data_IF_148396957848
#
_entry.id   IF_148396957848
#
_cell.length_a   1.000
_cell.length_b   1.000
_cell.length_c   1.000
_cell.angle_alpha   90.00
_cell.angle_beta   90.00
_cell.angle_gamma   90.00
#
_symmetry.space_group_name_H-M   'P 1'
#
loop_
_entity.id
_entity.type
_entity.pdbx_description
1 polymer ?
#
# COMPACT_ATOMS: atom_id res chain seq x y z
N UNK A 1 2.45 3.82 59.39
CA UNK A 1 3.02 2.43 60.11
C UNK A 1 2.91 1.74 58.66
N UNK A 2 4.01 0.38 58.62
CA UNK A 2 3.85 -1.03 57.39
C UNK A 2 3.77 -1.63 57.88
N UNK A 3 2.66 -2.41 57.33
CA UNK A 3 2.71 -3.92 57.16
C UNK A 3 1.65 -4.17 55.92
N UNK A 4 2.01 -5.43 55.15
CA UNK A 4 2.30 -6.70 55.10
C UNK A 4 2.22 -7.56 53.76
N UNK A 5 3.07 -8.24 53.73
CA UNK A 5 3.10 -9.84 52.66
C UNK A 5 3.55 -9.15 51.21
N UNK A 6 3.73 -10.54 50.43
CA UNK A 6 3.90 -11.49 50.82
C UNK A 6 5.15 -11.72 49.68
N UNK A 7 6.21 -12.48 49.48
CA UNK A 7 6.65 -13.64 48.93
C UNK A 7 6.19 -14.54 48.28
N UNK A 8 6.68 -15.02 47.05
CA UNK A 8 7.64 -15.99 47.27
C UNK A 8 8.14 -16.34 45.99
N UNK A 9 9.64 -16.54 45.71
CA UNK A 9 10.46 -17.69 44.99
C UNK A 9 9.95 -17.69 43.24
N UNK A 10 11.03 -17.42 42.89
CA UNK A 10 12.37 -18.52 42.43
C UNK A 10 11.95 -19.66 41.62
N UNK A 11 13.28 -19.33 40.41
CA UNK A 11 14.10 -19.95 39.69
C UNK A 11 14.29 -20.05 37.96
N UNK A 12 15.03 -19.74 37.92
CA UNK A 12 16.50 -20.24 37.43
C UNK A 12 16.37 -21.26 36.54
N UNK A 13 17.19 -21.39 35.61
CA UNK A 13 17.46 -21.98 34.39
C UNK A 13 16.77 -22.69 33.73
N UNK A 14 17.35 -23.13 32.25
CA UNK A 14 17.48 -24.30 31.14
C UNK A 14 17.08 -23.66 29.83
N UNK A 15 18.79 -24.17 29.16
CA UNK A 15 18.85 -24.31 28.09
C UNK A 15 18.86 -26.06 27.67
N UNK A 16 18.16 -25.54 26.62
CA UNK A 16 18.73 -27.14 26.08
C UNK A 16 19.15 -27.31 24.48
N UNK A 17 19.71 -27.38 23.29
CA UNK A 17 19.37 -27.10 21.80
C UNK A 17 18.70 -28.44 21.77
N UNK A 18 18.29 -29.01 20.45
CA UNK A 18 17.90 -29.80 20.05
C UNK A 18 17.97 -29.79 17.99
N UNK A 19 18.54 -30.07 17.43
CA UNK A 19 18.76 -30.72 16.05
C UNK A 19 17.35 -30.92 15.30
N UNK A 20 17.57 -30.44 14.07
CA UNK A 20 17.40 -31.19 13.14
C UNK A 20 15.91 -31.89 12.06
N UNK A 21 15.93 -31.48 10.73
CA UNK A 21 15.81 -31.93 9.61
C UNK A 21 14.52 -32.34 9.27
N UNK A 22 14.08 -32.16 8.02
CA UNK A 22 13.58 -32.86 6.76
C UNK A 22 12.04 -33.56 7.38
N UNK A 23 11.14 -33.08 6.08
CA UNK A 23 10.91 -33.56 4.70
C UNK A 23 9.46 -33.02 4.64
N UNK A 24 9.59 -32.66 3.20
CA UNK A 24 8.67 -32.12 2.19
C UNK A 24 7.96 -33.79 1.91
N UNK A 25 6.64 -33.84 2.16
CA UNK A 25 5.54 -34.55 1.16
C UNK A 25 4.93 -34.11 0.46
N UNK A 26 5.46 -33.86 -1.15
CA UNK A 26 4.18 -33.98 -1.72
C UNK A 26 3.82 -34.92 -2.20
N UNK A 27 2.10 -35.20 -1.87
CA UNK A 27 1.19 -36.33 -2.80
C UNK A 27 0.29 -35.45 -3.09
N UNK A 28 0.26 -35.61 -4.63
CA UNK A 28 0.44 -36.67 -5.54
C UNK A 28 -1.75 -36.94 -5.49
N UNK A 29 -2.18 -36.26 -6.74
CA UNK A 29 -3.82 -36.73 -7.04
C UNK A 29 -3.96 -36.06 -8.43
N UNK A 30 -3.83 -36.62 -9.35
CA UNK A 30 -4.92 -36.82 -10.60
C UNK A 30 -6.29 -36.97 -10.28
N UNK A 31 -7.26 -35.95 -10.07
CA UNK A 31 -8.78 -36.05 -10.29
C UNK A 31 -8.84 -35.34 -11.94
N UNK A 32 -8.81 -36.33 -12.91
CA UNK A 32 -10.32 -35.52 -14.23
C UNK A 32 -11.18 -36.14 -13.62
N UNK A 33 -12.42 -34.92 -13.43
CA UNK A 33 -13.40 -34.87 -13.28
C UNK A 33 -14.49 -34.07 -14.12
N UNK A 34 -15.19 -34.49 -15.37
CA UNK A 34 -15.80 -33.96 -16.04
C UNK A 34 -17.17 -34.99 -16.32
N UNK A 35 -18.00 -34.46 -16.89
CA UNK A 35 -18.87 -33.19 -17.84
C UNK A 35 -20.11 -33.14 -16.54
N UNK A 36 -20.77 -31.55 -16.51
CA UNK A 36 -22.21 -31.46 -16.67
C UNK A 36 -22.55 -30.14 -17.22
N UNK A 37 -22.60 -29.88 -18.57
CA UNK A 37 -23.37 -28.68 -19.31
C UNK A 37 -24.47 -28.30 -18.14
N UNK A 38 -24.62 -27.11 -17.85
CA UNK A 38 -25.69 -25.87 -17.27
C UNK A 38 -26.46 -24.84 -18.40
N UNK A 39 -27.51 -24.74 -18.46
CA UNK A 39 -28.13 -23.96 -19.42
C UNK A 39 -27.41 -22.26 -19.47
N UNK A 40 -27.79 -21.92 -20.50
CA UNK A 40 -27.52 -19.93 -21.03
C UNK A 40 -28.37 -19.35 -19.78
N UNK A 41 -28.47 -19.31 -18.91
CA UNK A 41 -28.91 -18.37 -18.05
C UNK A 41 -28.33 -16.79 -18.13
N UNK A 42 -29.70 -15.91 -18.93
CA UNK A 42 -30.24 -14.57 -18.99
C UNK A 42 -29.24 -13.35 -19.40
N UNK A 43 -29.37 -13.08 -20.84
CA UNK A 43 -29.44 -11.65 -20.79
C UNK A 43 -30.01 -10.72 -20.30
N UNK A 44 -29.57 -10.39 -19.42
CA UNK A 44 -30.49 -9.19 -18.67
C UNK A 44 -29.34 -7.79 -19.30
N UNK A 45 -30.10 -7.10 -20.26
CA UNK A 45 -29.73 -6.09 -20.51
C UNK A 45 -29.72 -4.88 -19.50
N UNK A 46 -28.13 -4.46 -19.05
CA UNK A 46 -27.69 -3.51 -17.56
C UNK A 46 -28.48 -1.71 -18.67
N UNK A 47 -28.98 -1.87 -17.48
CA UNK A 47 -29.41 -0.08 -18.25
C UNK A 47 -28.31 0.69 -18.83
N UNK A 48 -28.39 1.30 -19.87
CA UNK A 48 -27.29 1.96 -20.11
C UNK A 48 -28.24 3.32 -19.39
N UNK A 49 -27.51 4.41 -18.36
CA UNK A 49 -28.08 5.51 -17.87
C UNK A 49 -27.19 5.66 -16.42
N UNK A 50 -25.87 6.19 -16.36
CA UNK A 50 -25.70 6.74 -15.54
C UNK A 50 -24.75 7.80 -15.97
N UNK A 51 -25.15 8.90 -16.80
CA UNK A 51 -24.21 9.60 -16.90
C UNK A 51 -23.56 10.62 -16.52
N UNK A 52 -22.49 10.09 -16.73
CA UNK A 52 -20.65 10.42 -15.59
C UNK A 52 -20.84 11.75 -15.45
N UNK A 53 -21.47 11.93 -14.37
CA UNK A 53 -21.06 13.77 -13.54
C UNK A 53 -19.79 13.86 -14.12
N UNK A 54 -19.19 14.89 -14.38
CA UNK A 54 -17.66 15.24 -14.88
C UNK A 54 -17.73 14.89 -13.10
N UNK A 55 -16.46 14.35 -13.11
CA UNK A 55 -16.13 13.92 -11.50
C UNK A 55 -15.11 15.37 -11.31
N UNK A 56 -16.05 15.59 -10.08
CA UNK A 56 -15.41 16.89 -9.48
C UNK A 56 -14.35 16.54 -8.78
N UNK A 57 -13.50 17.16 -9.05
CA UNK A 57 -11.83 16.40 -8.52
C UNK A 57 -11.73 16.14 -6.76
N UNK A 58 -10.96 14.75 -6.68
CA UNK A 58 -11.10 14.75 -5.26
C UNK A 58 -9.77 15.58 -4.97
N UNK A 59 -9.91 15.60 -3.23
CA UNK A 59 -8.22 16.08 -3.68
C UNK A 59 -7.41 14.52 -1.65
N UNK A 60 -6.24 14.66 -2.05
CA UNK A 60 -5.62 13.86 -1.06
C UNK A 60 -6.03 13.66 0.42
N UNK A 61 -6.38 15.19 0.85
CA UNK A 61 -7.17 15.13 2.14
C UNK A 61 -8.25 14.97 2.46
N UNK A 62 -8.86 13.69 1.92
CA UNK A 62 -10.32 13.32 1.82
C UNK A 62 -10.03 11.83 2.20
N UNK A 63 -8.65 11.52 2.74
CA UNK A 63 -8.59 10.10 2.98
C UNK A 63 -8.57 9.36 1.86
N UNK A 64 -7.63 9.36 0.76
CA UNK A 64 -7.70 8.93 -0.50
C UNK A 64 -6.69 7.25 -0.36
N UNK A 65 -6.30 7.52 0.28
CA UNK A 65 -5.12 5.85 0.65
C UNK A 65 -5.38 5.31 2.04
N UNK A 66 -5.21 3.84 1.97
CA UNK A 66 -5.24 3.50 3.44
C UNK A 66 -3.86 3.01 3.95
N UNK A 67 -4.24 2.49 5.36
CA UNK A 67 -3.07 2.52 5.85
C UNK A 67 -2.13 1.28 5.83
N UNK A 68 -2.75 0.22 4.84
CA UNK A 68 -2.32 -0.95 4.42
C UNK A 68 -1.05 -0.66 2.88
N UNK A 69 -1.86 0.34 2.54
CA UNK A 69 -0.88 1.04 1.62
C UNK A 69 0.29 1.73 2.04
N UNK A 70 0.02 2.41 2.89
CA UNK A 70 1.33 3.35 3.93
C UNK A 70 2.28 2.13 4.13
N UNK A 71 1.84 1.05 4.85
CA UNK A 71 2.71 0.04 5.22
C UNK A 71 4.06 -0.94 3.97
N UNK A 72 2.92 -0.69 3.12
CA UNK A 72 3.57 -1.26 1.70
C UNK A 72 4.61 -0.34 1.26
N UNK A 73 4.20 0.65 1.01
CA UNK A 73 4.70 2.26 0.36
C UNK A 73 6.09 2.24 1.46
N UNK A 74 6.04 1.91 2.91
CA UNK A 74 7.33 2.32 3.61
C UNK A 74 8.16 1.26 3.14
N UNK A 75 7.75 0.21 3.13
CA UNK A 75 8.76 -1.47 3.23
C UNK A 75 9.63 -0.92 1.39
N UNK A 76 8.50 -0.80 0.14
CA UNK A 76 8.96 -0.48 -0.89
C UNK A 76 10.18 0.40 -0.74
N UNK A 77 9.79 1.52 -0.59
CA UNK A 77 10.59 2.91 -0.03
C UNK A 77 12.45 2.26 0.65
N UNK A 78 12.13 1.21 1.46
CA UNK A 78 13.15 1.05 2.34
C UNK A 78 13.87 0.36 1.60
N UNK A 79 13.48 -0.88 0.28
CA UNK A 79 13.98 -1.46 -0.08
C UNK A 79 14.83 -1.47 -1.38
N UNK A 80 14.03 -0.35 -2.27
CA UNK A 80 14.14 0.35 -3.18
C UNK A 80 14.82 1.64 -2.86
N UNK A 81 14.06 2.75 -2.49
CA UNK A 81 14.63 3.95 -2.57
C UNK A 81 15.41 4.54 -1.94
N UNK A 82 15.66 3.93 -0.95
CA UNK A 82 16.45 4.23 0.61
C UNK A 82 18.02 4.04 0.03
N UNK A 83 18.33 3.78 -1.15
CA UNK A 83 20.37 3.27 -1.40
C UNK A 83 20.36 4.98 -1.52
N UNK A 84 19.55 5.98 -1.85
CA UNK A 84 20.33 7.13 -2.94
C UNK A 84 19.27 7.88 -1.77
N UNK A 85 18.04 7.56 -1.34
CA UNK A 85 17.15 8.86 -0.73
C UNK A 85 17.01 8.89 0.57
N UNK A 86 16.79 9.98 1.54
CA UNK A 86 15.97 9.53 2.74
C UNK A 86 14.62 10.31 2.68
N UNK A 87 13.93 9.94 3.68
CA UNK A 87 12.61 10.55 3.73
C UNK A 87 12.58 11.80 4.11
N UNK A 88 13.76 12.45 4.70
CA UNK A 88 13.78 14.01 5.29
C UNK A 88 13.81 14.94 3.74
N UNK A 89 13.83 14.37 2.41
CA UNK A 89 14.12 14.96 1.39
C UNK A 89 12.30 14.88 0.79
N UNK A 90 11.40 14.26 1.06
CA UNK A 90 10.12 14.02 0.71
C UNK A 90 9.09 14.26 1.75
N UNK A 91 9.25 15.14 2.65
CA UNK A 91 9.14 15.58 3.79
C UNK A 91 8.41 17.14 3.83
N UNK A 92 7.95 18.19 4.19
CA UNK A 92 7.46 18.96 4.85
C UNK A 92 7.66 20.02 3.71
N UNK A 93 8.60 21.28 3.94
CA UNK A 93 8.38 22.54 3.25
C UNK A 93 8.72 22.28 2.30
N UNK A 94 9.93 21.56 1.77
CA UNK A 94 10.35 20.68 0.46
C UNK A 94 8.77 20.38 -0.59
N UNK A 95 8.47 19.16 0.26
CA UNK A 95 7.21 18.55 -0.44
C UNK A 95 5.98 19.62 -0.69
N UNK A 96 6.18 20.43 0.11
CA UNK A 96 4.67 21.16 -0.06
C UNK A 96 5.03 22.18 -0.77
N UNK A 97 6.41 22.67 -1.41
CA UNK A 97 6.87 23.87 -2.64
C UNK A 97 6.57 22.91 -3.81
N UNK A 98 6.86 21.78 -3.90
CA UNK A 98 7.04 20.56 -4.93
C UNK A 98 5.96 20.37 -5.28
N UNK A 99 4.83 19.98 -4.68
CA UNK A 99 3.71 19.19 -5.09
C UNK A 99 2.60 19.78 -4.71
N UNK A 100 2.14 20.66 -3.66
CA UNK A 100 0.91 21.32 -3.31
C UNK A 100 0.37 22.26 -4.48
N UNK A 101 -0.74 21.43 -5.34
CA UNK A 101 -1.44 22.06 -6.47
C UNK A 101 -0.96 21.10 -7.82
N UNK A 102 -0.26 20.36 -7.27
CA UNK A 102 -0.38 19.13 -8.35
C UNK A 102 -1.23 18.21 -8.11
N UNK A 103 -1.17 17.31 -8.88
CA UNK A 103 -2.12 16.16 -8.61
C UNK A 103 -1.34 14.73 -8.07
N UNK A 104 -1.66 13.76 -7.33
CA UNK A 104 -1.27 12.58 -6.90
C UNK A 104 -0.67 11.90 -8.35
N UNK A 105 -1.51 12.52 -9.49
CA UNK A 105 -0.90 11.86 -11.00
C UNK A 105 0.39 12.15 -11.16
N UNK A 106 0.49 13.26 -11.15
CA UNK A 106 1.85 13.88 -11.26
C UNK A 106 3.27 13.47 -10.45
N UNK A 107 2.82 13.38 -9.02
CA UNK A 107 3.73 12.48 -7.71
C UNK A 107 4.03 11.29 -8.46
N UNK A 108 3.01 10.56 -8.61
CA UNK A 108 2.91 9.06 -9.22
C UNK A 108 4.00 8.34 -10.71
N UNK A 109 3.42 9.48 -11.59
CA UNK A 109 4.28 9.94 -13.33
C UNK A 109 5.51 10.03 -12.56
N UNK A 110 6.13 10.96 -11.66
CA UNK A 110 7.39 11.57 -11.81
C UNK A 110 8.40 10.54 -11.20
N UNK A 111 7.59 9.84 -10.58
CA UNK A 111 8.41 8.63 -9.25
C UNK A 111 8.24 7.20 -10.28
N UNK A 112 7.84 6.92 -11.13
CA UNK A 112 7.66 5.97 -12.37
C UNK A 112 8.32 6.49 -13.37
N UNK A 113 8.52 7.29 -13.43
CA UNK A 113 9.39 7.85 -15.06
C UNK A 113 10.43 8.30 -14.97
N UNK A 114 10.72 8.16 -13.53
CA UNK A 114 12.35 8.89 -13.32
C UNK A 114 13.33 7.84 -12.24
N UNK A 115 11.92 6.59 -11.68
CA UNK A 115 12.56 6.14 -10.41
C UNK A 115 12.46 5.11 -10.38
N UNK A 116 13.45 3.73 -10.12
CA UNK A 116 14.39 3.73 -9.52
C UNK A 116 15.84 4.01 -10.67
N UNK A 117 16.78 5.14 -9.88
CA UNK A 117 18.06 5.30 -10.51
C UNK A 117 18.80 4.33 -11.44
N UNK A 118 18.66 4.26 -12.82
CA UNK A 118 18.66 2.83 -13.67
C UNK A 118 18.12 2.31 -14.41
N UNK A 119 17.12 1.99 -13.39
CA UNK A 119 15.63 0.84 -14.08
C UNK A 119 14.56 2.19 -13.92
N UNK A 120 13.89 3.08 -14.77
CA UNK A 120 12.92 3.88 -14.15
C UNK A 120 12.10 2.67 -14.90
N UNK A 121 11.05 2.89 -14.13
CA UNK A 121 9.65 2.17 -14.36
C UNK A 121 9.54 0.46 -14.15
N UNK A 122 10.32 0.26 -13.73
CA UNK A 122 10.92 -1.29 -12.84
C UNK A 122 9.32 -2.07 -12.33
N UNK A 123 9.02 -0.80 -11.04
CA UNK A 123 8.54 -1.30 -10.36
C UNK A 123 6.97 -1.67 -10.93
N UNK A 124 5.79 -2.54 -10.03
CA UNK A 124 4.89 -2.58 -10.89
C UNK A 124 3.84 -1.14 -10.12
N UNK A 125 2.82 -0.93 -10.54
CA UNK A 125 1.63 0.05 -10.62
C UNK A 125 0.97 0.27 -9.53
N UNK A 126 0.80 -0.92 -8.53
CA UNK A 126 0.77 -1.08 -7.14
C UNK A 126 1.80 -0.60 -6.05
N UNK A 127 2.90 -0.71 -6.52
CA UNK A 127 3.94 -0.37 -5.58
C UNK A 127 4.18 1.02 -5.62
N UNK A 128 3.93 1.85 -6.87
CA UNK A 128 4.22 3.23 -6.92
C UNK A 128 3.35 3.77 -6.45
N UNK A 129 1.53 3.33 -6.12
CA UNK A 129 0.79 3.95 -5.82
C UNK A 129 1.05 3.78 -4.09
N UNK A 130 1.41 2.95 -3.72
CA UNK A 130 2.01 2.31 -2.33
C UNK A 130 3.00 3.32 -2.15
N UNK A 131 4.13 3.64 -2.66
CA UNK A 131 5.27 4.75 -2.37
C UNK A 131 4.21 5.82 -2.06
N UNK A 132 3.22 6.46 -3.31
CA UNK A 132 2.50 7.77 -3.19
C UNK A 132 1.95 7.85 -2.19
N UNK A 133 1.15 6.71 -1.59
CA UNK A 133 0.58 6.89 -0.48
C UNK A 133 1.34 7.35 1.26
N UNK A 134 2.74 6.48 1.12
CA UNK A 134 3.68 6.36 1.97
C UNK A 134 4.15 8.29 2.10
N UNK A 135 4.54 8.56 1.03
CA UNK A 135 4.71 9.91 0.86
C UNK A 135 3.86 11.02 1.23
N UNK A 136 2.82 10.69 1.29
CA UNK A 136 0.83 11.41 1.27
C UNK A 136 1.24 11.56 2.62
N UNK A 137 1.23 10.54 3.65
CA UNK A 137 1.53 10.00 5.02
C UNK A 137 2.39 10.34 5.31
N UNK A 138 3.44 10.56 5.47
CA UNK A 138 4.73 11.08 5.74
C UNK A 138 4.87 12.89 5.78
N UNK A 139 3.41 13.07 5.38
CA UNK A 139 3.17 14.45 5.17
C UNK A 139 2.17 14.72 5.79
N UNK A 140 1.66 14.38 6.24
CA UNK A 140 0.46 14.32 7.26
C UNK A 140 -1.16 14.18 6.59
N UNK A 141 -1.03 13.93 5.53
CA UNK A 141 -2.43 13.87 4.53
C UNK A 141 -2.78 12.41 5.75
N UNK A 142 -4.02 12.71 5.67
CA UNK A 142 -5.20 11.44 6.59
C UNK A 142 -5.13 10.01 5.69
N UNK A 143 -5.06 9.14 6.05
CA UNK A 143 -5.16 7.46 5.90
C UNK A 143 -6.88 7.54 5.73
N UNK A 144 -7.81 6.69 4.74
CA UNK A 144 -9.05 6.48 4.76
C UNK A 144 -9.24 5.41 4.56
N UNK A 145 -10.32 4.78 4.15
CA UNK A 145 -10.90 3.34 3.62
C UNK A 145 -11.29 3.24 1.91
N UNK A 146 -10.63 4.05 1.03
CA UNK A 146 -10.35 3.95 -0.24
C UNK A 146 -8.88 3.98 -0.51
N UNK A 147 -8.75 2.58 -1.14
CA UNK A 147 -7.14 2.50 -1.63
C UNK A 147 -7.01 3.71 -2.51
N UNK A 148 -5.93 4.00 -2.89
CA UNK A 148 -5.61 5.10 -4.02
C UNK A 148 -5.13 3.92 -5.39
N UNK A 149 -5.93 4.59 -6.14
CA UNK A 149 -5.75 3.68 -7.64
C UNK A 149 -4.52 3.77 -7.72
N UNK A 150 -4.13 3.02 -9.01
CA UNK A 150 -2.95 2.49 -9.72
C UNK A 150 -3.07 3.21 -11.33
N UNK A 151 -4.13 3.82 -11.58
CA UNK A 151 -4.43 4.33 -12.77
C UNK A 151 -3.90 5.95 -13.21
N UNK A 152 -3.33 6.24 -14.06
CA UNK A 152 -2.71 7.80 -13.68
C UNK A 152 -3.93 8.77 -14.37
N UNK A 153 -4.83 8.42 -14.93
CA UNK A 153 -5.96 8.88 -14.60
C UNK A 153 -6.95 9.46 -14.09
N UNK A 154 -7.15 8.19 -12.68
CA UNK A 154 -8.02 8.07 -11.56
C UNK A 154 -7.13 9.08 -10.58
N UNK A 155 -5.41 8.86 -10.82
CA UNK A 155 -4.88 10.23 -9.79
C UNK A 155 -4.52 11.45 -9.95
N UNK A 156 -4.63 11.50 -11.68
CA UNK A 156 -4.52 12.83 -11.90
C UNK A 156 -6.33 13.57 -11.52
N UNK A 157 -6.93 12.94 -10.90
CA UNK A 157 -8.09 13.90 -10.51
C UNK A 157 -8.54 13.70 -9.08
N UNK A 158 -7.08 13.55 -8.29
CA UNK A 158 -6.58 13.92 -6.85
C UNK A 158 -5.86 15.21 -6.74
N UNK A 159 -6.50 16.10 -6.30
CA UNK A 159 -5.08 17.10 -6.52
C UNK A 159 -4.55 17.03 -4.69
N UNK A 160 -3.50 17.87 -4.72
CA UNK A 160 -2.65 17.62 -3.57
C UNK A 160 -2.90 19.31 -3.10
N UNK A 161 -3.59 19.20 -2.16
CA UNK A 161 -3.84 20.43 -1.41
C UNK A 161 -3.34 20.51 -0.02
N UNK A 162 -2.99 21.84 0.77
CA UNK A 162 -2.00 21.94 1.72
C UNK A 162 -2.74 20.83 2.65
N UNK A 163 -2.02 20.23 3.75
CA UNK A 163 -2.46 19.17 4.78
C UNK A 163 -2.57 19.91 5.14
N UNK A 164 -4.02 18.97 6.47
CA UNK A 164 -4.58 20.09 6.96
C UNK A 164 -4.20 20.20 8.72
#
# INVERSE_FOLDING_TARGET
MKADGTERRRRAGGSVAGTAMLAWLFAGGAGVWLPAAGPPEGSGAAPAGGAARGQAGGTVADGVFTADQVSRGEQTFREVCSACHDTVEFSGGRFRFTWVGLTAGDLFDTIATLMPEGDPGSLSPAQYASVVAYLLDLNGYPAGETPLPTSLSALQALEIVEAP
#
